data_IF_750532292190
#
_entry.id   IF_750532292190
#
_cell.length_a   1.000
_cell.length_b   1.000
_cell.length_c   1.000
_cell.angle_alpha   90.00
_cell.angle_beta   90.00
_cell.angle_gamma   90.00
#
_symmetry.space_group_name_H-M   'P 1'
#
loop_
_entity.id
_entity.type
_entity.pdbx_description
1 polymer ?
#
# COMPACT_ATOMS: atom_id res chain seq x y z
N UNK A 1 -15.51 -23.15 -7.57
CA UNK A 1 -14.45 -22.12 -7.24
C UNK A 1 -13.23 -22.08 -7.57
N UNK A 2 -12.69 -22.25 -8.59
CA UNK A 2 -11.35 -22.55 -8.70
C UNK A 2 -10.01 -21.59 -7.71
N UNK A 3 -9.63 -21.97 -7.04
CA UNK A 3 -8.82 -21.19 -6.33
C UNK A 3 -7.50 -20.69 -7.90
N UNK A 4 -7.24 -19.91 -7.78
CA UNK A 4 -6.14 -19.33 -8.80
C UNK A 4 -5.17 -19.47 -8.06
N UNK A 5 -3.78 -20.62 -8.45
CA UNK A 5 -2.80 -20.74 -8.38
C UNK A 5 -2.23 -19.23 -8.12
N UNK A 6 -1.67 -18.47 -7.51
CA UNK A 6 -0.82 -17.60 -7.66
C UNK A 6 0.48 -17.99 -7.76
N UNK A 7 1.36 -17.31 -9.20
CA UNK A 7 2.37 -17.68 -9.57
C UNK A 7 3.46 -17.28 -8.40
N UNK A 8 4.75 -18.39 -8.32
CA UNK A 8 5.89 -18.14 -7.25
C UNK A 8 6.18 -16.34 -7.39
N UNK A 9 6.38 -15.77 -8.16
CA UNK A 9 6.77 -14.25 -8.11
C UNK A 9 5.99 -14.04 -6.95
N UNK A 10 4.20 -13.74 -7.39
CA UNK A 10 3.32 -13.22 -6.10
C UNK A 10 3.77 -13.64 -5.01
N UNK A 11 3.92 -14.64 -5.16
CA UNK A 11 4.05 -15.14 -3.50
C UNK A 11 5.09 -14.17 -2.90
N UNK A 12 6.31 -14.17 -3.88
CA UNK A 12 7.57 -13.54 -3.29
C UNK A 12 7.24 -12.36 -2.97
N UNK A 13 7.15 -11.19 -3.71
CA UNK A 13 6.63 -10.11 -3.69
C UNK A 13 5.61 -10.02 -2.64
N UNK A 14 4.98 -10.60 -2.14
CA UNK A 14 3.76 -10.29 -0.94
C UNK A 14 4.79 -10.53 0.26
N UNK A 15 5.73 -11.88 0.61
CA UNK A 15 6.65 -12.22 1.07
C UNK A 15 7.62 -10.84 1.54
N UNK A 16 8.37 -10.51 0.99
CA UNK A 16 9.07 -9.15 0.45
C UNK A 16 8.14 -7.90 1.05
N UNK A 17 7.18 -7.71 0.58
CA UNK A 17 6.28 -6.99 1.24
C UNK A 17 5.75 -6.35 2.81
N UNK A 18 5.67 -7.93 2.79
CA UNK A 18 5.38 -8.16 4.40
C UNK A 18 6.83 -7.90 5.50
N UNK A 19 7.86 -7.95 4.93
CA UNK A 19 8.94 -7.93 5.54
C UNK A 19 8.95 -6.51 5.63
N UNK A 20 8.96 -5.91 4.50
CA UNK A 20 9.27 -4.40 4.90
C UNK A 20 8.45 -3.65 5.92
N UNK A 21 6.86 -4.10 5.58
CA UNK A 21 5.79 -3.48 6.67
C UNK A 21 6.27 -3.57 8.06
N UNK A 22 6.80 -5.23 8.27
CA UNK A 22 7.15 -5.63 9.74
C UNK A 22 8.83 -4.70 10.27
N UNK A 23 9.00 -4.13 9.17
CA UNK A 23 10.66 -4.11 9.64
C UNK A 23 10.48 -2.59 9.90
N UNK A 24 9.30 -1.92 8.95
CA UNK A 24 9.16 -0.30 9.64
C UNK A 24 8.29 0.14 10.96
N UNK A 25 7.43 -0.96 11.07
CA UNK A 25 6.47 -1.49 12.34
C UNK A 25 7.87 -1.22 13.67
N UNK A 26 8.61 -2.27 13.40
CA UNK A 26 9.84 -2.59 14.12
C UNK A 26 11.13 -1.15 14.73
N UNK A 27 11.14 -0.40 13.51
CA UNK A 27 11.60 0.83 14.13
C UNK A 27 10.51 1.89 14.57
N UNK A 28 9.87 1.77 13.75
CA UNK A 28 8.43 2.53 15.03
C UNK A 28 8.22 2.26 16.28
N UNK A 29 8.27 0.99 16.66
CA UNK A 29 8.18 0.58 17.97
C UNK A 29 9.33 0.76 18.75
N UNK A 30 10.34 0.86 18.41
CA UNK A 30 12.04 1.10 18.71
C UNK A 30 12.54 2.32 18.88
N UNK A 31 11.96 3.65 17.76
CA UNK A 31 11.56 4.98 18.58
C UNK A 31 10.44 5.39 19.23
N UNK A 32 9.58 4.42 20.13
CA UNK A 32 8.89 4.88 20.72
C UNK A 32 9.24 4.97 22.18
N UNK A 33 9.91 3.39 22.45
CA UNK A 33 10.99 3.05 23.51
C UNK A 33 12.15 4.05 23.83
N UNK A 34 12.88 4.32 22.42
CA UNK A 34 13.91 5.38 22.47
C UNK A 34 13.65 6.40 23.08
N UNK A 35 12.41 7.29 22.52
CA UNK A 35 11.79 8.31 23.20
C UNK A 35 11.22 8.03 24.58
N UNK A 36 10.60 7.03 24.99
CA UNK A 36 10.67 7.18 26.76
C UNK A 36 11.85 6.80 27.60
N UNK A 37 12.57 6.32 27.37
CA UNK A 37 13.78 6.00 27.53
C UNK A 37 14.50 7.52 27.46
N UNK A 38 14.31 8.52 26.52
CA UNK A 38 15.07 9.99 26.45
C UNK A 38 14.55 10.58 27.61
N UNK A 39 12.84 10.40 27.75
CA UNK A 39 12.29 11.49 29.10
C UNK A 39 13.22 11.23 30.27
N UNK A 40 12.91 9.55 30.37
CA UNK A 40 13.71 8.97 31.77
C UNK A 40 14.70 9.70 31.89
N UNK A 41 15.80 10.30 30.95
CA UNK A 41 17.05 10.14 30.56
C UNK A 41 17.55 11.42 31.27
N UNK A 42 16.21 12.41 31.41
CA UNK A 42 16.71 13.90 31.28
C UNK A 42 16.12 14.05 32.75
N UNK A 43 14.91 13.81 33.07
CA UNK A 43 13.59 13.66 33.96
C UNK A 43 14.73 13.42 35.44
N UNK A 44 15.60 12.59 35.45
CA UNK A 44 15.80 12.04 36.57
C UNK A 44 16.63 13.34 37.19
N UNK A 45 16.66 13.75 38.27
CA UNK A 45 17.87 14.94 38.82
C UNK A 45 19.01 13.96 39.08
N UNK A 46 20.20 14.47 37.94
CA UNK A 46 21.42 14.54 37.85
C UNK A 46 22.19 13.55 36.97
N UNK A 47 21.94 14.17 35.95
CA UNK A 47 22.34 13.61 34.08
C UNK A 47 23.64 13.07 34.59
N UNK A 48 24.76 12.96 35.25
CA UNK A 48 26.11 12.51 35.41
C UNK A 48 25.77 11.29 36.13
N UNK A 49 25.26 10.76 37.03
CA UNK A 49 25.12 9.33 37.39
C UNK A 49 24.15 8.81 36.44
N UNK A 50 23.98 9.09 35.85
CA UNK A 50 22.27 8.24 35.21
C UNK A 50 23.01 7.79 34.14
N UNK A 51 22.59 6.29 33.99
CA UNK A 51 23.21 5.47 32.57
C UNK A 51 22.84 5.32 31.65
N UNK A 52 21.45 6.24 31.06
CA UNK A 52 21.09 6.12 30.04
C UNK A 52 21.59 7.77 29.32
N UNK A 53 22.46 8.53 30.27
CA UNK A 53 22.73 9.81 29.55
C UNK A 53 24.52 9.67 29.15
N UNK A 54 25.24 8.28 29.83
CA UNK A 54 26.08 7.85 29.98
C UNK A 54 26.11 7.16 27.99
N UNK A 55 24.98 6.13 28.14
CA UNK A 55 24.96 5.45 26.87
C UNK A 55 24.43 6.69 25.83
N UNK A 56 23.87 7.66 25.92
CA UNK A 56 23.70 8.67 24.82
C UNK A 56 25.26 9.26 24.21
N UNK A 57 25.99 9.39 25.33
CA UNK A 57 27.58 9.98 25.11
C UNK A 57 28.34 8.71 23.97
N UNK A 58 28.40 7.55 24.48
CA UNK A 58 28.53 6.43 23.98
C UNK A 58 28.16 6.46 22.43
N UNK A 59 26.89 6.61 22.83
CA UNK A 59 26.26 6.36 21.11
C UNK A 59 26.78 7.56 20.18
N UNK A 60 26.54 8.64 20.80
CA UNK A 60 27.13 9.95 19.96
C UNK A 60 28.75 10.01 19.31
N UNK A 61 29.55 9.73 20.44
CA UNK A 61 31.24 9.17 20.07
C UNK A 61 30.87 8.13 19.16
N UNK A 62 30.53 7.13 19.17
CA UNK A 62 30.51 5.72 18.07
C UNK A 62 30.18 6.12 16.67
N UNK A 63 29.05 6.87 17.09
CA UNK A 63 28.58 7.75 15.26
C UNK A 63 29.69 8.76 14.52
N UNK A 64 30.39 9.40 15.50
CA UNK A 64 31.03 10.94 15.70
C UNK A 64 30.20 11.76 14.89
N UNK A 65 29.22 11.35 15.44
CA UNK A 65 28.00 13.34 15.30
C UNK A 65 28.90 14.18 15.57
N UNK A 66 29.07 15.48 15.18
CA UNK A 66 29.23 16.56 15.35
C UNK A 66 28.49 17.58 16.86
N UNK A 67 27.53 16.74 16.45
CA UNK A 67 26.02 17.31 17.55
C UNK A 67 26.03 16.10 18.53
N UNK A 68 25.41 16.57 20.16
CA UNK A 68 25.23 15.31 20.56
C UNK A 68 23.40 14.71 20.62
N UNK A 69 23.20 14.03 19.94
CA UNK A 69 21.68 13.10 19.76
C UNK A 69 21.49 13.00 20.70
N UNK A 70 20.32 13.24 21.64
CA UNK A 70 20.00 12.40 22.85
C UNK A 70 18.98 11.93 22.35
N UNK A 71 18.88 10.35 23.51
CA UNK A 71 17.69 9.40 22.73
C UNK A 71 16.54 9.99 22.71
N UNK A 72 15.83 11.21 22.70
CA UNK A 72 14.46 11.70 22.26
C UNK A 72 14.92 11.91 20.71
N UNK A 73 15.95 12.96 20.17
CA UNK A 73 15.50 13.06 19.23
C UNK A 73 15.78 11.73 18.38
N UNK A 74 16.62 11.10 18.72
CA UNK A 74 17.21 9.61 17.95
C UNK A 74 15.91 8.71 17.62
N UNK A 75 14.75 8.73 18.63
CA UNK A 75 13.19 8.12 18.93
C UNK A 75 12.37 8.87 17.69
N UNK A 76 12.34 10.46 18.00
CA UNK A 76 11.81 10.88 17.10
C UNK A 76 12.35 10.88 15.70
N UNK A 77 13.31 10.87 15.62
CA UNK A 77 13.65 10.20 13.61
C UNK A 77 13.26 9.04 13.33
N UNK A 78 13.63 7.76 14.29
CA UNK A 78 12.88 6.34 14.38
C UNK A 78 11.65 6.12 13.90
N UNK A 79 10.93 6.99 15.06
CA UNK A 79 9.31 6.91 14.83
C UNK A 79 9.20 7.62 12.47
N UNK A 80 9.55 8.61 13.01
CA UNK A 80 9.35 9.68 11.86
C UNK A 80 9.24 8.69 10.73
N UNK A 81 10.91 8.46 10.30
CA UNK A 81 11.40 7.09 9.39
C UNK A 81 10.25 6.02 9.24
N UNK A 82 9.81 5.21 10.32
CA UNK A 82 8.78 4.43 10.57
C UNK A 82 7.55 4.54 9.70
N UNK A 83 7.07 5.70 10.36
CA UNK A 83 6.07 6.02 9.66
C UNK A 83 5.91 6.44 8.29
N UNK A 84 6.83 7.27 7.97
CA UNK A 84 6.99 7.25 5.68
C UNK A 84 7.14 5.75 5.77
N UNK A 85 8.22 5.33 6.39
CA UNK A 85 8.16 3.59 5.18
C UNK A 85 6.68 2.79 5.36
N UNK A 86 5.84 3.19 6.25
CA UNK A 86 4.34 2.30 6.51
C UNK A 86 3.66 3.11 5.60
N UNK A 87 3.35 4.51 6.00
CA UNK A 87 2.80 5.29 4.48
C UNK A 87 3.07 4.64 2.96
N UNK A 88 4.58 4.78 2.73
CA UNK A 88 4.81 4.13 1.73
C UNK A 88 4.74 2.91 1.56
N UNK A 89 4.59 1.97 1.93
CA UNK A 89 4.33 0.32 1.82
C UNK A 89 2.90 0.41 2.05
N UNK A 90 1.46 1.10 2.47
CA UNK A 90 0.44 1.57 2.26
C UNK A 90 -0.01 2.06 1.07
N UNK A 91 0.72 2.65 0.67
CA UNK A 91 0.29 3.61 -0.63
C UNK A 91 0.39 2.71 -1.81
N UNK A 92 1.96 1.89 -2.29
CA UNK A 92 1.84 0.99 -2.64
C UNK A 92 0.86 -0.39 -2.98
N UNK A 93 -0.15 -0.65 -1.47
CA UNK A 93 -0.75 -1.31 -1.24
C UNK A 93 -2.13 -1.13 -2.10
N UNK A 94 -2.51 0.29 -1.71
CA UNK A 94 -3.59 0.90 -2.31
C UNK A 94 -3.12 0.77 -3.74
N UNK A 95 -2.24 1.67 -4.41
CA UNK A 95 -2.10 1.25 -6.00
C UNK A 95 -2.43 0.04 -6.83
N UNK A 96 -2.02 -1.19 -5.72
CA UNK A 96 -1.64 -2.30 -6.62
C UNK A 96 -3.73 -3.30 -6.62
N UNK A 97 -4.77 -2.39 -5.30
CA UNK A 97 -5.56 -2.93 -5.03
C UNK A 97 -6.65 -1.69 -6.03
N UNK A 98 -6.22 -1.13 -6.51
CA UNK A 98 -6.85 -0.37 -7.36
C UNK A 98 -6.86 -0.63 -9.01
N UNK A 99 -5.58 -1.01 -8.86
CA UNK A 99 -5.17 -1.72 -10.56
C UNK A 99 -6.15 -2.65 -10.33
N UNK A 100 -6.49 -3.62 -9.74
CA UNK A 100 -6.67 -5.11 -9.53
C UNK A 100 -8.60 -4.88 -10.09
N UNK A 101 -9.11 -3.77 -8.96
CA UNK A 101 -10.16 -3.44 -9.09
C UNK A 101 -10.96 -2.99 -10.73
N UNK A 102 -9.70 -2.06 -10.99
CA UNK A 102 -10.02 -1.50 -12.88
C UNK A 102 -9.89 -2.65 -13.91
N UNK A 103 -9.11 -3.46 -13.78
CA UNK A 103 -8.92 -4.83 -14.21
C UNK A 103 -10.37 -5.89 -14.30
N UNK A 104 -10.97 -5.48 -12.93
CA UNK A 104 -12.19 -6.60 -12.56
C UNK A 104 -13.50 -5.76 -13.64
N UNK A 105 -13.41 -4.33 -13.21
CA UNK A 105 -15.04 -3.90 -13.68
C UNK A 105 -14.38 -3.92 -15.37
N UNK A 106 -13.49 -3.79 -15.67
CA UNK A 106 -13.23 -4.00 -17.37
C UNK A 106 -13.44 -5.34 -17.72
N UNK A 107 -13.82 -6.35 -17.42
CA UNK A 107 -14.15 -7.79 -17.65
C UNK A 107 -15.27 -7.66 -17.22
N UNK A 108 -16.43 -6.85 -16.27
CA UNK A 108 -17.18 -6.99 -15.71
C UNK A 108 -17.93 -6.05 -17.08
N UNK A 109 -17.36 -5.34 -17.34
CA UNK A 109 -18.20 -4.39 -18.85
C UNK A 109 -17.69 -5.27 -20.11
N UNK A 110 -16.97 -6.39 -20.39
CA UNK A 110 -16.59 -7.22 -21.45
C UNK A 110 -18.06 -8.02 -21.37
N UNK A 111 -18.27 -8.61 -20.29
CA UNK A 111 -19.17 -9.84 -19.70
C UNK A 111 -20.43 -9.06 -20.26
N UNK A 112 -20.86 -8.13 -19.86
CA UNK A 112 -21.82 -7.05 -20.06
C UNK A 112 -22.26 -6.77 -21.26
N UNK A 113 -21.27 -6.70 -22.63
CA UNK A 113 -21.03 -6.73 -23.60
C UNK A 113 -21.92 -7.99 -24.62
N UNK A 114 -20.81 -8.49 -24.74
CA UNK A 114 -21.09 -10.43 -24.55
C UNK A 114 -22.73 -10.88 -24.40
N UNK A 115 -22.85 -10.83 -22.93
CA UNK A 115 -24.68 -10.76 -22.81
C UNK A 115 -25.60 -10.27 -23.62
N UNK A 116 -25.78 -9.06 -23.99
CA UNK A 116 -26.07 -7.90 -24.40
C UNK A 116 -26.02 -8.47 -25.95
N UNK A 117 -25.22 -9.10 -26.45
CA UNK A 117 -24.85 -9.48 -28.19
C UNK A 117 -25.66 -10.73 -28.18
N UNK A 118 -25.42 -11.57 -27.23
CA UNK A 118 -26.51 -12.88 -26.96
C UNK A 118 -27.71 -12.69 -26.91
N UNK A 119 -28.06 -11.54 -26.09
CA UNK A 119 -29.43 -11.23 -26.09
C UNK A 119 -30.19 -10.41 -27.71
N UNK A 120 -28.94 -9.98 -27.95
CA UNK A 120 -29.91 -9.31 -29.43
C UNK A 120 -29.66 -10.46 -30.74
N UNK A 121 -28.76 -11.40 -30.91
CA UNK A 121 -29.34 -12.67 -31.30
C UNK A 121 -29.93 -13.72 -30.90
N UNK A 122 -30.35 -13.79 -29.63
CA UNK A 122 -31.59 -14.02 -29.69
C UNK A 122 -32.91 -13.88 -30.01
N UNK A 123 -33.23 -12.69 -30.03
CA UNK A 123 -34.26 -11.68 -30.35
C UNK A 123 -34.52 -11.74 -31.79
N UNK A 124 -32.92 -12.09 -32.69
CA UNK A 124 -33.64 -11.85 -34.02
C UNK A 124 -33.59 -13.03 -34.51
N UNK A 125 -33.04 -14.49 -33.68
CA UNK A 125 -33.35 -15.82 -34.30
C UNK A 125 -34.75 -16.35 -33.80
N UNK A 126 -35.20 -15.64 -32.69
CA UNK A 126 -36.94 -15.72 -32.14
C UNK A 126 -37.23 -15.50 -33.36
N UNK A 127 -37.19 -14.38 -33.76
CA UNK A 127 -38.19 -13.44 -35.08
C UNK A 127 -37.43 -13.20 -36.17
N UNK A 128 -37.46 -13.72 -37.41
CA UNK A 128 -36.43 -13.62 -38.72
C UNK A 128 -36.97 -12.49 -39.56
N UNK A 129 -36.52 -11.32 -39.19
CA UNK A 129 -37.54 -9.93 -39.47
C UNK A 129 -37.51 -8.81 -38.67
N UNK A 130 -37.40 -9.09 -37.44
CA UNK A 130 -37.43 -7.68 -36.11
C UNK A 130 -35.87 -6.95 -36.61
N UNK A 131 -36.60 -5.75 -36.42
CA UNK A 131 -36.05 -4.77 -36.74
C UNK A 131 -35.26 -4.11 -35.62
N UNK A 132 -34.40 -4.19 -35.03
CA UNK A 132 -34.05 -4.03 -33.51
C UNK A 132 -33.92 -2.20 -33.83
N UNK A 133 -35.03 -1.36 -33.42
CA UNK A 133 -34.61 -0.30 -33.17
C UNK A 133 -32.76 0.88 -32.48
N UNK A 134 -32.72 -0.15 -31.54
CA UNK A 134 -31.64 0.60 -30.95
C UNK A 134 -30.36 0.08 -31.95
N UNK A 135 -30.27 -1.39 -32.12
CA UNK A 135 -28.88 -1.46 -33.80
C UNK A 135 -28.75 -0.40 -34.72
N UNK A 136 -29.90 -0.21 -35.22
CA UNK A 136 -30.48 0.81 -36.96
C UNK A 136 -29.60 2.11 -36.13
N UNK A 137 -29.89 2.79 -34.78
CA UNK A 137 -29.58 4.00 -34.19
C UNK A 137 -27.89 4.02 -33.77
N UNK A 138 -27.21 2.94 -33.35
CA UNK A 138 -26.01 2.57 -33.47
C UNK A 138 -24.80 2.62 -34.77
N UNK A 139 -26.11 2.48 -36.07
CA UNK A 139 -25.07 2.01 -37.04
C UNK A 139 -25.48 3.33 -38.05
N UNK A 140 -26.37 4.54 -37.41
CA UNK A 140 -26.49 5.43 -38.40
C UNK A 140 -25.85 6.48 -37.51
N UNK A 141 -25.31 6.60 -35.88
CA UNK A 141 -24.26 7.14 -35.24
C UNK A 141 -22.62 7.15 -35.94
N UNK A 142 -22.50 6.00 -36.44
CA UNK A 142 -21.04 5.57 -37.38
C UNK A 142 -21.27 5.85 -38.40
N UNK A 143 -22.11 6.28 -39.29
CA UNK A 143 -22.27 6.76 -40.80
C UNK A 143 -22.36 8.09 -41.05
N UNK A 144 -22.50 9.03 -40.10
CA UNK A 144 -22.48 10.21 -39.76
C UNK A 144 -21.26 10.94 -38.94
N UNK A 145 -20.16 10.31 -38.96
CA UNK A 145 -18.66 10.82 -38.85
C UNK A 145 -17.84 10.16 -40.06
#
# INVERSE_FOLDING_TARGET
MAKKKRTKSQVASIVWESIWLSLFGIFSVTGVVMGILGVCAHNIGWNSRNPLYSAETNMTNLFNWGFRIDWRIFGAVLIFIGMLGIMATLFYFAQKYDKAKIKAARREERLKAILAEESNLSVEAAVPGFINPQSDAAAKDKLNK
#
